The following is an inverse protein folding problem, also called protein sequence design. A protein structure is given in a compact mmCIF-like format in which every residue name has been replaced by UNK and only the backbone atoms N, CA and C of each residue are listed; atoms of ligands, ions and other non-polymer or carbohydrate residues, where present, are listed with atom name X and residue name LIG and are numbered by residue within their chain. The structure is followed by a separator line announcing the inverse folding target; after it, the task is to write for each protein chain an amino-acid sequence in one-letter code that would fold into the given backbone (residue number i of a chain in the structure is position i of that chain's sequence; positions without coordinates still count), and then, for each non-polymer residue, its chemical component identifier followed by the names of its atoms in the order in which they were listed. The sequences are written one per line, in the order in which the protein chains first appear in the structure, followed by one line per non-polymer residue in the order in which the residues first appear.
data_IF_317762751310
#
_entry.id   IF_317762751310
#
_cell.length_a   1.000
_cell.length_b   1.000
_cell.length_c   1.000
_cell.angle_alpha   90.00
_cell.angle_beta   90.00
_cell.angle_gamma   90.00
#
_symmetry.space_group_name_H-M   'P 1'
#
loop_
_entity.id
_entity.type
_entity.pdbx_description
1 polymer ?
#
# COMPACT_ATOMS: atom_id res chain seq x y z
N UNK A 1 14.93 0.37 -10.44
CA UNK A 1 13.06 0.76 -11.02
C UNK A 1 12.64 2.57 -10.44
N UNK A 2 12.14 2.56 -10.90
CA UNK A 2 11.50 4.25 -11.79
C UNK A 2 10.01 4.15 -11.34
N UNK A 3 9.61 5.39 -10.71
CA UNK A 3 8.22 5.26 -9.93
C UNK A 3 7.88 7.22 -10.33
N UNK A 4 6.64 7.61 -11.16
CA UNK A 4 6.61 9.10 -10.91
C UNK A 4 5.28 9.26 -9.37
N UNK A 5 6.00 10.07 -8.95
CA UNK A 5 4.97 11.02 -8.07
C UNK A 5 3.91 11.09 -8.26
N UNK A 6 2.69 10.79 -7.55
CA UNK A 6 1.41 11.73 -7.47
C UNK A 6 1.03 12.63 -6.63
N UNK A 7 0.59 14.37 -6.96
CA UNK A 7 0.13 14.90 -6.45
C UNK A 7 -1.71 14.79 -6.45
N UNK A 8 -2.19 14.14 -5.28
CA UNK A 8 -3.67 14.40 -5.07
C UNK A 8 -3.74 15.48 -4.00
N UNK A 9 -3.40 16.60 -3.94
CA UNK A 9 -3.74 17.52 -3.27
C UNK A 9 -5.27 18.17 -3.87
N UNK A 10 -6.08 18.62 -3.57
CA UNK A 10 -7.27 19.52 -3.72
C UNK A 10 -8.33 18.34 -4.57
N UNK A 11 -8.26 16.79 -3.92
CA UNK A 11 -9.07 16.41 -4.94
C UNK A 11 -8.59 16.46 -6.63
N UNK A 12 -7.25 16.88 -6.85
CA UNK A 12 -7.17 16.31 -8.42
C UNK A 12 -6.00 15.30 -8.41
N UNK A 13 -5.74 14.56 -9.61
CA UNK A 13 -4.87 13.26 -9.57
C UNK A 13 -4.23 13.82 -10.76
N UNK A 14 -2.89 14.02 -10.32
CA UNK A 14 -1.79 14.81 -11.48
C UNK A 14 -0.73 13.87 -10.85
N UNK A 15 -0.13 13.37 -12.37
CA UNK A 15 1.51 12.88 -11.95
C UNK A 15 2.67 13.56 -11.76
N UNK A 16 3.54 13.77 -11.58
CA UNK A 16 4.74 14.51 -12.08
C UNK A 16 5.28 14.06 -13.30
N UNK A 17 5.91 15.01 -14.15
CA UNK A 17 6.70 14.46 -15.24
C UNK A 17 7.92 14.60 -14.94
N UNK A 18 8.39 13.76 -14.02
CA UNK A 18 9.77 12.96 -13.50
C UNK A 18 9.24 11.69 -13.13
N UNK A 19 10.80 10.76 -13.28
CA UNK A 19 10.88 9.35 -12.64
C UNK A 19 11.65 9.57 -11.88
N UNK A 20 11.73 8.82 -10.46
CA UNK A 20 12.40 9.00 -9.29
C UNK A 20 12.67 7.56 -8.88
N UNK A 21 13.75 6.92 -8.68
CA UNK A 21 14.27 5.48 -8.02
C UNK A 21 13.28 5.01 -6.95
N UNK A 22 12.95 3.96 -6.54
CA UNK A 22 12.28 3.33 -5.08
C UNK A 22 12.78 3.84 -4.22
N UNK A 23 14.37 3.32 -4.02
CA UNK A 23 15.24 4.12 -3.50
C UNK A 23 15.13 5.34 -2.66
N UNK A 24 15.05 6.35 -4.06
CA UNK A 24 15.07 8.14 -3.96
C UNK A 24 13.54 8.17 -3.02
N UNK A 25 12.02 7.97 -3.95
CA UNK A 25 11.03 7.22 -3.33
C UNK A 25 10.70 7.13 -1.62
N UNK A 26 11.61 6.03 -1.15
CA UNK A 26 11.58 5.88 0.33
C UNK A 26 12.43 7.15 0.98
N UNK A 27 13.48 7.64 0.71
CA UNK A 27 14.06 8.75 1.00
C UNK A 27 13.58 10.06 1.13
N UNK A 28 12.45 10.41 0.19
CA UNK A 28 11.56 11.36 -0.08
C UNK A 28 10.42 11.65 1.21
N UNK A 29 10.16 10.43 1.16
CA UNK A 29 9.10 9.50 2.03
C UNK A 29 9.74 10.21 3.25
N UNK A 30 10.84 9.66 4.20
CA UNK A 30 11.36 9.41 5.16
C UNK A 30 11.95 11.29 5.60
N UNK A 31 11.93 12.14 4.16
CA UNK A 31 12.12 13.54 4.40
C UNK A 31 11.18 14.41 4.76
N UNK A 32 9.77 13.90 4.81
CA UNK A 32 8.50 14.48 4.17
C UNK A 32 8.44 14.63 5.95
N UNK A 33 7.96 16.10 5.82
CA UNK A 33 7.13 16.77 7.62
C UNK A 33 6.21 15.88 8.08
N UNK A 34 5.10 14.89 6.67
CA UNK A 34 4.14 13.93 7.41
C UNK A 34 4.51 13.40 9.12
N UNK A 35 6.12 12.66 8.30
CA UNK A 35 6.98 11.62 8.96
C UNK A 35 7.72 12.34 10.30
N UNK A 36 8.72 11.80 11.43
CA UNK A 36 9.42 12.25 11.92
C UNK A 36 10.75 12.11 11.13
N UNK A 37 11.52 13.05 11.63
CA UNK A 37 13.16 13.12 10.85
C UNK A 37 14.14 11.36 11.62
N UNK A 38 13.79 10.88 12.27
CA UNK A 38 14.08 9.86 12.94
C UNK A 38 13.49 8.16 12.42
N UNK A 39 12.69 8.80 11.26
CA UNK A 39 11.60 7.36 10.51
C UNK A 39 12.72 6.50 10.40
N UNK A 40 12.57 5.34 11.01
CA UNK A 40 13.57 4.31 10.46
C UNK A 40 13.27 2.86 9.42
N UNK A 41 12.15 2.68 9.49
CA UNK A 41 11.21 2.24 8.38
C UNK A 41 10.26 2.72 7.96
N UNK A 42 10.12 1.97 6.27
CA UNK A 42 9.16 2.80 5.70
C UNK A 42 8.03 1.41 5.31
N UNK A 43 6.74 1.63 4.79
CA UNK A 43 5.79 0.55 4.68
C UNK A 43 5.02 0.95 3.35
N UNK A 44 5.32 0.43 1.71
CA UNK A 44 5.17 0.61 0.99
C UNK A 44 4.15 -0.36 0.54
N UNK A 45 2.96 0.36 0.13
CA UNK A 45 1.37 -0.11 0.00
C UNK A 45 1.52 -0.38 -1.26
N UNK A 46 1.44 -2.09 -1.80
CA UNK A 46 1.09 -1.74 -3.18
C UNK A 46 -0.19 -2.46 -4.30
N UNK A 47 -0.64 -1.04 -4.42
CA UNK A 47 -2.25 -1.01 -4.73
C UNK A 47 -2.08 -1.95 -5.96
N UNK A 48 -3.65 -3.17 -5.90
CA UNK A 48 -3.66 -3.75 -6.80
C UNK A 48 -5.21 -3.07 -7.70
N UNK A 49 -6.27 -2.35 -6.68
CA UNK A 49 -7.07 -1.73 -7.14
C UNK A 49 -7.25 -0.23 -6.56
N UNK A 50 -7.00 0.92 -6.04
CA UNK A 50 -7.73 1.91 -5.40
C UNK A 50 -9.22 1.75 -5.12
N UNK A 51 -10.43 1.70 -6.30
CA UNK A 51 -11.68 1.71 -5.69
C UNK A 51 -12.15 0.42 -5.18
N UNK A 52 -11.67 -0.59 -5.12
CA UNK A 52 -11.78 -1.93 -4.31
C UNK A 52 -11.91 -1.75 -2.81
N UNK A 53 -13.16 -2.43 -1.77
CA UNK A 53 -13.11 -2.29 -0.77
C UNK A 53 -12.26 -2.99 0.20
N UNK A 54 -11.83 -4.07 -0.52
CA UNK A 54 -10.47 -5.44 0.60
C UNK A 54 -9.23 -3.77 -0.25
N UNK A 55 -8.95 -3.50 -0.75
CA UNK A 55 -7.48 -1.50 -1.06
C UNK A 55 -7.81 -1.12 0.19
N UNK A 56 -9.57 -0.48 0.12
CA UNK A 56 -9.52 0.52 1.37
C UNK A 56 -9.55 -0.13 2.43
N UNK A 57 -9.95 -1.24 2.57
CA UNK A 57 -9.38 -2.16 3.93
C UNK A 57 -8.52 -2.47 4.41
N UNK A 58 -7.44 -2.60 3.12
CA UNK A 58 -6.24 -2.52 3.48
C UNK A 58 -5.43 -1.43 3.76
N UNK A 59 -5.83 -0.48 3.30
CA UNK A 59 -5.51 0.88 3.77
C UNK A 59 -5.01 1.33 4.82
N UNK A 60 -6.74 1.01 5.07
CA UNK A 60 -7.06 1.40 6.82
C UNK A 60 -6.35 0.77 7.50
N UNK A 61 -6.10 -0.75 7.64
CA UNK A 61 -5.16 -1.24 8.93
C UNK A 61 -3.57 -1.04 8.63
N UNK A 62 -3.39 -0.75 7.25
CA UNK A 62 -1.71 -0.13 7.11
C UNK A 62 -1.89 1.08 7.66
N UNK A 63 -2.31 2.19 7.74
CA UNK A 63 -2.61 3.26 8.27
C UNK A 63 -2.40 3.41 9.70
N UNK A 64 -3.52 2.91 10.57
CA UNK A 64 -3.53 2.19 12.06
C UNK A 64 -2.41 1.49 12.43
N UNK A 65 -1.80 0.76 11.46
CA UNK A 65 -0.19 -0.38 11.92
C UNK A 65 0.76 0.95 12.04
N UNK A 66 0.74 2.13 11.35
CA UNK A 66 1.90 3.13 10.88
C UNK A 66 2.10 3.99 11.66
N UNK A 67 0.77 4.31 12.50
CA UNK A 67 0.21 5.12 13.43
C UNK A 67 0.53 4.90 14.83
N UNK A 68 0.41 3.40 15.02
CA UNK A 68 0.44 2.67 16.28
C UNK A 68 2.21 2.75 16.53
N UNK A 69 2.87 2.90 15.76
CA UNK A 69 4.24 3.41 16.10
C UNK A 69 4.37 5.33 16.72
N UNK A 70 5.47 5.13 18.13
CA UNK A 70 5.67 6.12 18.88
C UNK A 70 6.68 7.04 17.97
N UNK A 71 6.71 8.12 17.92
CA UNK A 71 7.15 9.43 17.10
C UNK A 71 6.96 9.29 15.77
N UNK A 72 6.55 8.87 14.97
CA UNK A 72 6.26 8.60 13.47
C UNK A 72 7.40 8.06 13.30
N UNK A 73 7.61 6.76 14.05
CA UNK A 73 9.50 5.94 13.22
C UNK A 73 9.24 5.07 12.33
N UNK A 74 8.00 4.72 11.94
CA UNK A 74 7.57 4.26 11.04
C UNK A 74 7.00 5.64 10.05
N UNK A 75 7.79 5.39 8.41
CA UNK A 75 6.83 6.27 7.35
C UNK A 75 5.85 5.02 6.35
N UNK A 76 4.92 5.85 5.45
CA UNK A 76 4.12 5.01 4.92
C UNK A 76 3.92 5.75 3.43
N UNK A 77 3.81 5.11 2.19
CA UNK A 77 3.37 5.23 1.11
C UNK A 77 2.72 4.23 0.04
N UNK A 78 2.18 4.53 -1.14
CA UNK A 78 1.35 3.58 -1.80
C UNK A 78 2.21 3.95 -3.40
N UNK A 79 1.98 2.55 -3.52
CA UNK A 79 2.24 2.69 -5.42
C UNK A 79 1.09 1.67 -5.97
N UNK A 80 0.94 2.90 -7.22
CA UNK A 80 0.05 2.36 -8.16
C UNK A 80 0.64 2.04 -9.09
N UNK A 81 -0.48 1.53 -9.91
CA UNK A 81 -0.17 0.95 -11.39
C UNK A 81 -0.49 1.89 -12.76
N UNK A 82 -1.62 2.39 -12.42
CA UNK A 82 -2.69 3.50 -12.94
C UNK A 82 -3.04 4.54 -12.59
N UNK A 83 -2.92 5.87 -13.78
CA UNK A 83 -4.38 6.45 -13.08
C UNK A 83 -5.31 7.14 -13.78
N UNK A 84 -6.37 7.85 -13.85
CA UNK A 84 -7.47 8.54 -15.48
C UNK A 84 -8.22 7.04 -15.50
N UNK A 85 -8.13 5.91 -14.66
CA UNK A 85 -9.13 4.48 -15.03
C UNK A 85 -10.07 4.68 -13.52
N UNK A 86 -9.51 4.84 -12.43
CA UNK A 86 -10.57 5.23 -11.40
C UNK A 86 -9.90 6.38 -10.29
N UNK A 87 -10.13 7.38 -10.09
CA UNK A 87 -9.41 8.33 -10.10
C UNK A 87 -10.40 9.16 -8.55
N UNK A 88 -11.70 8.63 -8.91
CA UNK A 88 -12.80 8.54 -7.83
C UNK A 88 -12.22 7.43 -6.65
N UNK A 89 -12.38 6.52 -6.80
CA UNK A 89 -11.23 5.17 -5.98
C UNK A 89 -9.88 5.82 -5.81
N UNK A 90 -9.14 6.28 -6.49
CA UNK A 90 -7.78 6.78 -5.78
C UNK A 90 -7.91 7.67 -4.74
N UNK A 91 -8.91 8.76 -5.07
CA UNK A 91 -9.29 9.83 -4.38
C UNK A 91 -9.83 9.19 -3.42
N UNK A 92 -10.55 8.78 -2.91
CA UNK A 92 -11.47 8.10 -1.78
C UNK A 92 -10.41 7.15 -0.94
N UNK A 93 -9.45 6.26 -1.39
CA UNK A 93 -8.39 5.57 -1.16
C UNK A 93 -7.42 6.46 -0.19
N UNK A 94 -6.91 7.54 -0.83
CA UNK A 94 -6.28 8.53 -0.67
C UNK A 94 -6.75 9.46 0.65
N UNK A 95 -7.82 9.92 0.24
CA UNK A 95 -8.52 11.07 1.10
C UNK A 95 -8.99 10.46 2.25
N UNK A 96 -9.41 8.88 2.63
CA UNK A 96 -10.16 8.61 3.70
C UNK A 96 -9.36 7.15 4.49
N UNK A 97 -8.93 6.15 3.46
CA UNK A 97 -8.42 4.98 4.24
C UNK A 97 -6.98 5.16 4.48
N UNK A 98 -5.96 5.68 3.15
CA UNK A 98 -4.42 5.53 3.49
C UNK A 98 -3.99 7.45 2.67
N UNK A 99 -3.99 8.32 3.65
CA UNK A 99 -3.70 9.29 3.38
C UNK A 99 -1.66 9.97 3.69
N UNK A 100 -1.22 8.90 2.59
CA UNK A 100 0.26 9.34 2.69
C UNK A 100 0.90 9.40 1.60
N UNK A 101 1.90 9.53 0.81
CA UNK A 101 2.64 9.97 -0.91
C UNK A 101 2.30 8.83 -1.52
N UNK A 102 1.48 8.45 -2.73
CA UNK A 102 1.73 7.88 -3.80
C UNK A 102 2.53 7.95 -4.84
N UNK A 103 2.78 6.90 -5.45
CA UNK A 103 3.54 6.70 -6.30
C UNK A 103 3.37 6.21 -8.10
N UNK A 104 3.07 6.05 -9.11
CA UNK A 104 2.97 5.60 -9.90
C UNK A 104 3.86 4.25 -10.48
N UNK A 105 4.13 3.38 -10.54
CA UNK A 105 4.69 2.52 -11.36
C UNK A 105 3.95 1.91 -12.42
N UNK A 106 4.15 2.63 -13.48
CA UNK A 106 3.57 2.52 -15.22
C UNK A 106 4.24 1.13 -15.78
N UNK A 107 5.54 0.97 -15.47
CA UNK A 107 5.86 -0.58 -15.75
C UNK A 107 5.66 -1.95 -14.92
N UNK A 108 4.94 -1.20 -13.85
CA UNK A 108 4.62 -2.81 -12.82
C UNK A 108 5.66 -3.26 -12.46
N UNK A 109 6.80 -3.03 -12.57
CA UNK A 109 7.99 -3.27 -12.28
C UNK A 109 8.04 -4.47 -10.63
N UNK A 110 7.19 -3.58 -9.70
CA UNK A 110 7.39 -3.71 -8.17
C UNK A 110 6.30 -4.80 -7.79
N UNK A 111 5.30 -4.61 -8.81
CA UNK A 111 4.13 -5.64 -9.15
C UNK A 111 4.47 -6.94 -9.60
N UNK A 112 5.80 -6.90 -10.93
CA UNK A 112 6.27 -7.89 -10.95
C UNK A 112 7.43 -9.11 -10.37
N UNK A 113 8.23 -7.70 -9.52
CA UNK A 113 9.13 -8.28 -8.77
C UNK A 113 8.39 -9.05 -7.74
N UNK A 114 7.23 -8.73 -6.84
CA UNK A 114 6.37 -9.30 -6.19
C UNK A 114 6.29 -10.95 -6.31
N UNK A 115 6.09 -11.26 -7.35
CA UNK A 115 5.60 -12.50 -8.10
C UNK A 115 4.68 -12.25 -8.97
N UNK A 116 4.91 -13.05 -10.36
CA UNK A 116 3.83 -13.27 -11.13
C UNK A 116 2.76 -14.09 -10.78
N UNK A 117 1.37 -14.16 -10.60
CA UNK A 117 0.45 -14.56 -10.17
C UNK A 117 -1.00 -14.41 -10.66
N UNK A 118 -1.13 -14.71 -11.81
CA UNK A 118 -2.70 -14.26 -12.45
C UNK A 118 -3.73 -15.00 -11.70
N UNK A 119 -4.84 -13.89 -10.64
CA UNK A 119 -5.44 -15.19 -10.17
C UNK A 119 -7.07 -15.33 -11.10
N UNK A 120 -7.46 -16.21 -11.38
CA UNK A 120 -8.84 -16.31 -11.90
C UNK A 120 -9.72 -15.90 -11.09
N UNK A 121 -10.37 -15.30 -11.88
CA UNK A 121 -11.64 -14.59 -11.31
C UNK A 121 -12.49 -14.95 -10.62
N UNK A 122 -12.69 -16.28 -10.94
CA UNK A 122 -13.90 -17.16 -10.33
C UNK A 122 -13.26 -17.81 -8.79
N UNK A 123 -11.65 -18.26 -8.95
CA UNK A 123 -11.67 -18.21 -7.34
C UNK A 123 -11.60 -16.89 -6.30
N UNK A 124 -11.42 -15.84 -7.19
CA UNK A 124 -11.23 -14.18 -6.30
C UNK A 124 -12.54 -14.64 -5.96
N UNK A 125 -13.50 -14.65 -6.72
CA UNK A 125 -14.76 -14.51 -5.77
C UNK A 125 -15.32 -15.68 -5.12
N UNK A 126 -15.23 -16.50 -4.97
CA UNK A 126 -15.13 -17.73 -4.53
C UNK A 126 -14.64 -17.59 -2.71
N UNK A 127 -13.57 -17.48 -2.66
CA UNK A 127 -13.06 -16.82 -1.65
C UNK A 127 -13.43 -16.50 -0.95
N UNK A 128 -13.64 -14.73 -1.17
CA UNK A 128 -14.40 -13.30 -0.73
C UNK A 128 -15.60 -13.86 -0.55
N UNK A 129 -16.21 -14.93 -0.62
CA UNK A 129 -17.78 -15.23 -0.01
C UNK A 129 -17.13 -16.44 0.77
N UNK A 130 -16.35 -17.08 0.67
CA UNK A 130 -16.63 -18.44 1.99
C UNK A 130 -15.50 -17.39 3.18
N UNK A 131 -14.60 -16.56 3.09
CA UNK A 131 -14.14 -16.02 4.53
C UNK A 131 -14.96 -14.86 5.16
N UNK A 132 -14.83 -14.44 5.88
CA UNK A 132 -16.30 -13.67 6.64
C UNK A 132 -16.15 -11.84 6.39
N UNK A 133 -15.31 -11.99 5.13
CA UNK A 133 -14.57 -10.55 4.71
C UNK A 133 -15.93 -9.87 4.37
N UNK A 134 -16.81 -9.67 3.93
CA UNK A 134 -18.38 -9.32 4.13
C UNK A 134 -18.74 -8.56 5.07
N UNK A 135 -18.52 -9.63 6.38
CA UNK A 135 -19.00 -9.17 7.78
C UNK A 135 -17.92 -7.93 8.33
N UNK A 136 -16.69 -8.45 8.18
CA UNK A 136 -15.77 -7.71 9.12
C UNK A 136 -15.47 -6.07 7.73
N UNK A 137 -15.46 -6.37 6.64
CA UNK A 137 -15.73 -4.94 5.92
C UNK A 137 -17.15 -3.75 6.65
N UNK A 138 -18.02 -4.83 6.65
CA UNK A 138 -19.39 -3.95 7.44
C UNK A 138 -18.90 -3.66 8.65
N UNK A 139 -18.33 -4.47 9.69
CA UNK A 139 -17.58 -4.00 10.60
C UNK A 139 -17.23 -2.75 11.40
N UNK A 140 -16.09 -2.67 9.80
CA UNK A 140 -15.15 -1.38 9.54
C UNK A 140 -15.78 -0.18 9.07
N UNK A 141 -17.10 -0.49 8.68
CA UNK A 141 -18.02 0.73 7.55
C UNK A 141 -17.39 1.25 6.61
N UNK A 142 -16.52 0.54 5.67
CA UNK A 142 -16.20 0.37 4.67
C UNK A 142 -17.04 0.62 3.56
N UNK A 143 -17.76 1.67 2.66
CA UNK A 143 -18.37 1.56 1.79
C UNK A 143 -17.44 1.11 0.10
N UNK A 144 -18.64 0.89 -0.70
CA UNK A 144 -17.76 0.90 -1.77
C UNK A 144 -18.18 -0.92 -3.46
N UNK A 145 -18.02 -1.14 -4.04
CA UNK A 145 -17.85 -2.60 -4.37
C UNK A 145 -16.54 -3.41 -4.32
N UNK A 146 -17.14 -4.66 -4.19
CA UNK A 146 -15.79 -5.89 -3.70
C UNK A 146 -15.21 -5.68 -5.09
N UNK A 147 -15.55 -5.51 -6.32
CA UNK A 147 -14.90 -5.46 -7.63
C UNK A 147 -15.04 -3.91 -8.33
N UNK A 148 -13.73 -3.64 -8.66
CA UNK A 148 -13.27 -2.32 -8.93
C UNK A 148 -13.26 -2.85 -10.87
N UNK A 149 -14.00 -1.43 -11.30
CA UNK A 149 -13.92 -1.72 -13.42
C UNK A 149 -12.16 -1.84 -13.34
N UNK A 150 -11.89 -3.31 -14.11
CA UNK A 150 -10.24 -3.28 -14.21
C UNK A 150 -9.91 -5.20 -14.14
N UNK A 151 -8.88 -5.71 -14.10
CA UNK A 151 -8.27 -6.87 -14.97
C UNK A 151 -8.34 -7.52 -13.18
N UNK A 152 -8.85 -8.52 -13.42
CA UNK A 152 -8.90 -9.16 -11.15
C UNK A 152 -7.59 -9.84 -11.42
N UNK A 153 -6.87 -9.61 -12.27
CA UNK A 153 -5.77 -10.53 -12.17
C UNK A 153 -4.32 -10.28 -11.77
N UNK A 154 -3.96 -9.56 -11.36
CA UNK A 154 -2.82 -8.68 -10.74
C UNK A 154 -2.77 -9.13 -9.03
N UNK A 155 -2.17 -8.69 -8.25
CA UNK A 155 -2.08 -9.08 -6.78
C UNK A 155 -1.16 -7.55 -6.56
N UNK A 156 -2.12 -7.14 -5.51
CA UNK A 156 -1.04 -6.35 -4.87
C UNK A 156 -0.27 -7.16 -3.53
N UNK A 157 0.22 -6.05 -2.58
CA UNK A 157 1.15 -6.48 -1.82
C UNK A 157 1.73 -5.45 -0.54
N UNK A 158 2.29 -5.22 0.10
CA UNK A 158 2.84 -4.84 1.09
C UNK A 158 4.71 -5.28 1.04
N UNK A 159 5.55 -4.26 0.79
CA UNK A 159 6.83 -3.94 1.15
C UNK A 159 7.22 -3.32 2.35
N UNK A 160 8.46 -3.94 3.14
CA UNK A 160 8.65 -3.29 4.07
C UNK A 160 10.50 -2.57 4.20
N UNK A 161 10.45 -1.71 4.21
CA UNK A 161 12.24 -1.08 3.88
C UNK A 161 12.73 -0.45 5.44
N UNK A 162 14.44 -0.77 5.31
CA UNK A 162 14.83 -0.25 6.17
C UNK A 162 14.98 1.35 6.09
N UNK A 163 15.63 2.06 7.12
CA UNK A 163 16.21 3.33 6.81
C UNK A 163 17.58 3.82 5.18
N UNK A 164 17.89 2.76 4.84
CA UNK A 164 18.46 2.82 3.92
C UNK A 164 18.06 2.64 2.39
N UNK A 165 16.70 2.42 2.73
CA UNK A 165 15.96 1.98 1.40
C UNK A 165 15.94 0.34 0.69
N UNK A 166 16.63 -0.54 1.80
CA UNK A 166 16.82 -2.05 1.58
C UNK A 166 15.81 -2.27 1.72
N UNK A 167 15.15 -3.35 1.05
CA UNK A 167 13.83 -4.14 1.17
C UNK A 167 14.05 -5.25 2.44
N UNK A 168 13.52 -5.22 3.41
CA UNK A 168 13.77 -6.60 4.44
C UNK A 168 12.37 -7.06 4.80
N UNK A 169 11.02 -6.70 4.08
CA UNK A 169 10.16 -8.19 4.02
C UNK A 169 9.15 -8.08 2.83
N UNK A 170 8.63 -8.36 2.53
CA UNK A 170 7.61 -8.48 1.16
C UNK A 170 6.51 -9.72 1.68
N UNK A 171 5.49 -9.16 1.21
CA UNK A 171 4.06 -9.65 1.38
C UNK A 171 3.96 -9.26 0.20
N UNK A 172 2.97 -10.67 -0.56
CA UNK A 172 1.88 -10.49 -1.44
C UNK A 172 0.40 -10.97 -0.94
N UNK A 173 -0.52 -9.96 -1.14
CA UNK A 173 -1.69 -10.69 -1.17
C UNK A 173 -2.49 -11.62 -1.40
N UNK A 174 -3.44 -12.23 -0.73
CA UNK A 174 -4.09 -13.26 -0.89
C UNK A 174 -5.35 -13.13 -1.56
N UNK A 175 -6.06 -13.46 -3.29
CA UNK A 175 -6.98 -13.14 -3.41
C UNK A 175 -8.22 -12.53 -2.67
N UNK A 176 -7.67 -11.34 -1.78
CA UNK A 176 -8.52 -10.61 -1.11
C UNK A 176 -9.15 -11.10 -0.35
N UNK A 177 -9.47 -12.35 -0.04
CA UNK A 177 -10.25 -13.10 0.97
C UNK A 177 -9.67 -13.00 2.63
N UNK A 178 -8.09 -12.80 2.67
CA UNK A 178 -7.35 -13.07 3.92
C UNK A 178 -7.40 -11.63 4.45
N UNK A 179 -7.46 -11.14 5.70
CA UNK A 179 -6.57 -10.02 6.38
C UNK A 179 -5.34 -10.02 6.08
N UNK A 180 -5.03 -8.46 6.06
CA UNK A 180 -3.17 -8.63 6.32
C UNK A 180 -2.87 -8.83 7.54
N UNK A 181 -1.58 -9.81 7.56
CA UNK A 181 -1.14 -9.79 8.89
C UNK A 181 -0.44 -8.98 9.47
N UNK A 182 -1.29 -8.63 10.27
CA UNK A 182 -0.90 -6.82 11.06
C UNK A 182 0.58 -7.27 11.77
N UNK A 183 0.10 -7.83 12.77
CA UNK A 183 0.89 -8.40 13.17
C UNK A 183 2.28 -9.06 13.52
N UNK A 184 2.76 -9.48 12.20
CA UNK A 184 3.68 -10.03 11.36
C UNK A 184 4.80 -8.98 10.91
N UNK A 185 3.57 -8.10 10.35
CA UNK A 185 4.32 -6.46 10.01
C UNK A 185 4.46 -5.80 10.90
N UNK A 186 3.91 -5.89 11.95
CA UNK A 186 4.90 -5.04 13.28
C UNK A 186 5.89 -5.75 13.94
N UNK A 187 5.74 -6.89 14.20
CA UNK A 187 6.96 -7.69 14.29
C UNK A 187 8.39 -7.15 13.18
N UNK A 188 7.83 -7.27 11.69
CA UNK A 188 8.69 -7.36 11.02
C UNK A 188 9.82 -5.58 11.18
N UNK A 189 8.55 -4.62 11.73
CA UNK A 189 9.21 -3.12 11.95
C UNK A 189 9.68 -2.95 13.22
N UNK A 190 9.38 -3.62 14.74
CA UNK A 190 9.95 -3.65 15.26
C UNK A 190 11.44 -4.45 15.48
N UNK A 191 11.80 -5.55 14.61
CA UNK A 191 12.97 -6.33 13.96
C UNK A 191 14.08 -4.95 13.48
N UNK A 192 13.15 -4.19 12.61
CA UNK A 192 14.10 -3.38 11.86
C UNK A 192 14.89 -2.70 12.49
N UNK A 193 13.53 -1.73 13.60
CA UNK A 193 14.19 -0.71 14.12
C UNK A 193 15.33 -1.04 15.32
N UNK A 194 15.03 -1.87 15.86
CA UNK A 194 16.11 -2.43 16.90
C UNK A 194 17.19 -2.35 16.59
N UNK A 195 17.28 -3.39 14.98
CA UNK A 195 18.53 -3.53 14.29
C UNK A 195 19.32 -1.91 13.87
N UNK A 196 18.80 -0.91 13.89
CA UNK A 196 19.33 0.02 13.42
C UNK A 196 19.57 1.34 14.89
N UNK A 197 19.11 0.88 16.27
CA UNK A 197 19.32 0.98 17.39
C UNK A 197 20.70 0.78 17.77
N UNK A 198 20.80 -0.72 17.97
CA UNK A 198 22.46 -1.64 17.94
C UNK A 198 23.48 -1.16 17.30
N UNK A 199 23.38 -0.40 15.92
CA UNK A 199 24.28 0.36 15.39
C UNK A 199 24.29 1.62 15.13
#
# INVERSE_FOLDING_TARGET
MQLEPIDMRFGVVRKEDYSISVRKCHKKVLSTRQFSRRAKASVAFIVKRPGCIICKEEGLMLRELVQSFPENRVAAWAVVKEIDVDNDGLTALYQNYFRFPFFLDRKMKLYKAMGKNVINRFKFFYNIRKNGARKRIADKGIEGTFIGKGEGLILGGVLIFDAKGDICYAYQEKSGAEELPIEEFRCALNAIIADQESN
#
